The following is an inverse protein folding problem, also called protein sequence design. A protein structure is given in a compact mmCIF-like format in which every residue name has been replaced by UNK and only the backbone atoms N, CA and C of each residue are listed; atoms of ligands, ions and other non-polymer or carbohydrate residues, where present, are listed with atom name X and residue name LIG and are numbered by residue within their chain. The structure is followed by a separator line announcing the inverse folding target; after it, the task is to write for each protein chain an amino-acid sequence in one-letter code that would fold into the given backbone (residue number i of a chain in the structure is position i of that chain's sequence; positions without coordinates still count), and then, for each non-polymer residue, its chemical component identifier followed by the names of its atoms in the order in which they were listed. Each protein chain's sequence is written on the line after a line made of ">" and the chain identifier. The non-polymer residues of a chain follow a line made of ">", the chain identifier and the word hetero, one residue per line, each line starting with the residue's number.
data_IF_327192846077
#
_entry.id   IF_327192846077
#
_cell.length_a   1.000
_cell.length_b   1.000
_cell.length_c   1.000
_cell.angle_alpha   90.00
_cell.angle_beta   90.00
_cell.angle_gamma   90.00
#
_symmetry.space_group_name_H-M   'P 1'
#
loop_
_entity.id
_entity.type
_entity.pdbx_description
1 polymer ?
#
# COMPACT_ATOMS: atom_id res chain seq x y z
N UNK A 1 -23.81 0.53 -64.61
CA UNK A 1 -24.74 1.58 -63.86
C UNK A 1 -24.38 0.86 -62.30
N UNK A 2 -23.38 1.23 -61.62
CA UNK A 2 -23.40 1.04 -60.42
C UNK A 2 -24.20 1.98 -58.90
N UNK A 3 -25.23 1.64 -58.61
CA UNK A 3 -25.57 2.76 -57.54
C UNK A 3 -24.68 2.98 -56.48
N UNK A 4 -24.54 4.61 -56.26
CA UNK A 4 -23.70 5.03 -55.53
C UNK A 4 -24.58 5.28 -54.07
N UNK A 5 -25.12 4.54 -53.59
CA UNK A 5 -25.62 5.02 -52.21
C UNK A 5 -26.16 4.42 -51.41
N UNK A 6 -25.26 3.36 -50.50
CA UNK A 6 -25.27 2.55 -49.77
C UNK A 6 -24.36 3.19 -48.79
N UNK A 7 -24.07 4.62 -48.36
CA UNK A 7 -23.18 4.83 -47.42
C UNK A 7 -23.31 6.26 -46.77
N UNK A 8 -25.02 6.68 -47.05
CA UNK A 8 -25.34 7.99 -45.97
C UNK A 8 -26.53 7.45 -45.31
N UNK A 9 -26.52 6.34 -44.60
CA UNK A 9 -27.07 6.07 -42.73
C UNK A 9 -26.38 5.82 -41.48
N UNK A 10 -25.35 6.27 -41.44
CA UNK A 10 -24.62 5.50 -40.16
C UNK A 10 -25.09 6.81 -39.35
N UNK A 11 -26.05 6.59 -38.50
CA UNK A 11 -26.11 7.40 -37.41
C UNK A 11 -24.97 7.23 -36.36
N UNK A 12 -24.47 8.53 -36.07
CA UNK A 12 -23.47 8.09 -34.91
C UNK A 12 -24.58 7.67 -33.71
N UNK A 13 -23.60 6.09 -32.96
CA UNK A 13 -24.23 5.80 -32.34
C UNK A 13 -23.81 6.94 -31.11
N UNK A 14 -24.36 7.01 -29.91
CA UNK A 14 -24.55 7.53 -29.05
C UNK A 14 -23.64 7.06 -28.45
N UNK A 15 -22.25 8.05 -28.26
CA UNK A 15 -21.48 7.70 -27.05
C UNK A 15 -21.94 7.41 -25.78
N UNK A 16 -22.32 6.56 -24.96
CA UNK A 16 -22.80 5.84 -24.06
C UNK A 16 -22.07 6.55 -22.67
N UNK A 17 -22.10 7.79 -22.34
CA UNK A 17 -21.74 8.78 -21.30
C UNK A 17 -20.94 7.86 -20.53
N UNK A 18 -19.75 8.73 -20.36
CA UNK A 18 -19.17 7.85 -19.06
C UNK A 18 -20.11 7.55 -17.80
N UNK A 19 -19.93 6.54 -17.37
CA UNK A 19 -19.95 5.60 -16.17
C UNK A 19 -19.76 6.98 -15.20
N UNK A 20 -20.70 7.73 -14.44
CA UNK A 20 -20.24 8.69 -12.90
C UNK A 20 -19.49 7.54 -12.43
N UNK A 21 -18.43 7.39 -12.44
CA UNK A 21 -17.63 7.01 -11.26
C UNK A 21 -18.17 7.25 -9.90
N UNK A 22 -19.17 6.62 -9.44
CA UNK A 22 -19.70 6.61 -7.93
C UNK A 22 -18.44 7.05 -6.93
N UNK A 23 -18.93 8.40 -6.81
CA UNK A 23 -17.70 8.90 -5.66
C UNK A 23 -17.56 7.93 -4.61
N UNK A 24 -16.62 7.09 -4.62
CA UNK A 24 -16.21 6.04 -3.78
C UNK A 24 -15.62 6.57 -2.52
N UNK A 25 -16.68 6.27 -1.30
CA UNK A 25 -16.62 6.46 -0.31
C UNK A 25 -14.85 6.43 0.33
N UNK A 26 -14.23 7.42 0.93
CA UNK A 26 -13.03 7.56 1.60
C UNK A 26 -12.61 6.53 2.64
N UNK A 27 -11.84 5.98 2.94
CA UNK A 27 -11.89 4.44 3.50
C UNK A 27 -10.80 4.81 4.01
N UNK A 28 -10.67 4.55 5.27
CA UNK A 28 -9.97 4.57 6.10
C UNK A 28 -9.17 2.67 6.43
N UNK A 29 -8.28 2.25 6.02
CA UNK A 29 -7.13 1.04 5.66
C UNK A 29 -6.73 0.93 6.52
N UNK A 30 -7.01 0.18 7.13
CA UNK A 30 -5.32 -0.49 8.70
C UNK A 30 -4.90 -2.13 7.84
N UNK A 31 -3.85 -1.44 7.44
CA UNK A 31 -2.77 -2.83 7.03
C UNK A 31 -1.84 -3.37 7.90
N UNK A 32 -1.94 -4.47 8.07
CA UNK A 32 -1.07 -5.53 9.27
C UNK A 32 -0.36 -6.27 8.22
N UNK A 33 1.06 -6.68 8.47
CA UNK A 33 1.72 -7.24 8.11
C UNK A 33 3.14 -8.07 8.83
N UNK A 34 3.22 -9.31 8.85
CA UNK A 34 4.18 -10.10 9.66
C UNK A 34 5.64 -10.40 8.78
N UNK A 35 5.66 -10.70 7.62
CA UNK A 35 6.49 -10.61 6.68
C UNK A 35 7.53 -9.94 6.59
N UNK A 36 8.69 -10.42 6.61
CA UNK A 36 9.84 -9.46 5.98
C UNK A 36 10.91 -10.53 4.92
N UNK A 37 12.56 -10.92 5.52
CA UNK A 37 13.42 -11.11 4.69
C UNK A 37 12.80 -12.73 4.19
N UNK A 38 11.92 -13.38 5.41
CA UNK A 38 11.93 -14.64 5.00
C UNK A 38 10.80 -14.97 3.80
N UNK A 39 10.48 -13.87 3.52
CA UNK A 39 9.53 -13.85 1.83
C UNK A 39 9.20 -12.74 1.54
N UNK A 40 10.07 -11.93 0.68
CA UNK A 40 10.31 -10.90 0.18
C UNK A 40 9.20 -10.51 -0.77
N UNK A 41 8.43 -11.26 -1.21
CA UNK A 41 7.19 -10.94 -2.00
C UNK A 41 6.19 -10.72 -1.07
N UNK A 42 5.90 -11.48 -0.02
CA UNK A 42 4.90 -11.04 0.56
C UNK A 42 5.26 -9.78 1.64
N UNK A 43 6.29 -9.66 2.10
CA UNK A 43 6.94 -8.54 2.75
C UNK A 43 6.79 -7.06 2.15
N UNK A 44 6.33 -7.45 0.66
CA UNK A 44 6.37 -6.45 0.05
C UNK A 44 4.97 -5.72 -0.59
N UNK A 45 3.59 -6.94 -0.26
CA UNK A 45 2.40 -6.08 -0.45
C UNK A 45 1.96 -5.06 0.33
N UNK A 46 2.00 -4.65 1.47
CA UNK A 46 1.99 -3.94 2.94
C UNK A 46 1.72 -2.84 1.73
N UNK A 47 3.20 -2.32 1.29
CA UNK A 47 3.60 -1.41 0.82
C UNK A 47 3.31 -0.96 -0.35
N UNK A 48 2.82 -2.27 -1.61
CA UNK A 48 2.40 -2.14 -2.91
C UNK A 48 0.94 -1.64 -2.49
N UNK A 49 0.09 -2.71 -2.22
CA UNK A 49 -1.22 -2.19 -1.77
C UNK A 49 -1.20 -1.03 -0.86
N UNK A 50 -0.69 -0.78 0.03
CA UNK A 50 -1.16 0.61 0.58
C UNK A 50 -0.49 1.88 -0.27
N UNK A 51 0.16 1.65 -1.15
CA UNK A 51 0.36 2.87 -2.09
C UNK A 51 -0.62 2.73 -2.93
N UNK A 52 -1.16 1.79 -3.49
CA UNK A 52 -2.32 1.57 -4.39
C UNK A 52 -4.10 1.89 -3.89
N UNK A 53 -4.05 1.77 -2.70
CA UNK A 53 -5.01 2.29 -2.04
C UNK A 53 -5.45 3.66 -1.70
N UNK A 54 -3.67 4.56 -1.15
CA UNK A 54 -3.45 6.02 -1.02
C UNK A 54 -4.02 6.48 -2.92
N UNK A 55 -3.39 5.84 -3.37
CA UNK A 55 -3.51 6.10 -4.54
C UNK A 55 -4.90 6.84 -5.27
N UNK A 56 -5.90 5.40 -4.93
CA UNK A 56 -7.37 5.37 -4.81
C UNK A 56 -8.11 6.45 -4.25
N UNK A 57 -7.50 7.25 -3.25
CA UNK A 57 -8.26 8.31 -2.07
C UNK A 57 -7.96 7.57 -0.94
N UNK A 58 -8.46 6.79 -0.18
CA UNK A 58 -7.94 6.15 0.72
C UNK A 58 -7.16 6.24 2.01
N UNK A 59 -7.21 6.73 2.88
CA UNK A 59 -6.32 7.10 3.98
C UNK A 59 -6.03 5.36 4.49
N UNK A 60 -4.54 5.13 4.67
CA UNK A 60 -4.12 3.89 4.70
C UNK A 60 -3.10 3.89 6.12
N UNK A 61 -3.03 3.38 6.55
CA UNK A 61 -2.17 3.05 7.78
C UNK A 61 -1.35 1.65 7.86
N UNK A 62 -0.29 1.48 7.89
CA UNK A 62 0.81 0.52 8.19
C UNK A 62 1.18 0.01 9.65
N UNK A 63 1.04 -0.86 9.64
CA UNK A 63 1.56 -2.01 11.12
C UNK A 63 2.66 -3.27 10.98
N UNK A 64 3.66 -3.09 11.09
CA UNK A 64 4.29 -4.38 11.02
C UNK A 64 4.92 -4.76 12.22
N UNK A 65 4.93 -6.08 12.12
CA UNK A 65 4.61 -7.05 13.11
C UNK A 65 5.79 -8.05 12.97
N UNK A 66 6.41 -8.87 13.81
CA UNK A 66 7.49 -9.91 13.94
C UNK A 66 8.50 -9.78 12.71
N UNK A 67 8.66 -10.60 11.80
CA UNK A 67 9.60 -10.09 11.08
C UNK A 67 9.87 -9.23 10.23
N UNK A 68 8.40 -8.44 9.99
CA UNK A 68 8.20 -7.25 9.27
C UNK A 68 8.60 -5.97 9.69
N UNK A 69 9.16 -5.99 10.92
CA UNK A 69 9.91 -4.78 11.75
C UNK A 69 11.20 -4.75 10.83
N UNK A 70 11.71 -5.75 10.36
CA UNK A 70 13.40 -6.14 10.29
C UNK A 70 13.59 -5.06 8.60
N UNK A 71 11.98 -5.09 8.10
CA UNK A 71 12.22 -3.99 6.55
C UNK A 71 12.75 -2.29 6.92
N UNK A 72 12.56 -2.34 8.08
CA UNK A 72 12.98 -0.95 8.88
C UNK A 72 14.76 -0.98 8.65
N UNK A 73 15.10 -1.41 8.81
CA UNK A 73 16.63 -1.66 8.61
C UNK A 73 17.13 -1.53 7.21
N UNK A 74 17.54 -0.30 6.45
CA UNK A 74 18.24 -0.01 5.16
C UNK A 74 18.80 -1.02 4.81
N UNK A 75 19.73 -1.55 5.40
CA UNK A 75 20.17 -3.31 4.48
C UNK A 75 19.35 -3.93 4.52
N UNK A 76 18.02 -4.44 5.26
CA UNK A 76 17.23 -5.42 5.09
C UNK A 76 15.99 -5.21 3.53
N UNK A 77 16.07 -3.40 3.91
CA UNK A 77 14.99 -2.96 3.20
C UNK A 77 15.51 -3.25 1.61
N UNK A 78 16.66 -2.83 1.08
CA UNK A 78 17.75 -2.38 0.37
C UNK A 78 17.83 -4.00 -0.74
N UNK A 79 17.50 -5.00 0.08
CA UNK A 79 17.56 -6.01 -0.01
C UNK A 79 16.68 -6.90 -0.73
N UNK A 80 15.18 -6.62 -0.10
CA UNK A 80 14.33 -6.94 -0.28
C UNK A 80 13.99 -7.19 -2.02
N UNK A 81 13.35 -8.24 -3.27
CA UNK A 81 13.45 -7.96 -3.86
C UNK A 81 12.11 -9.25 -4.58
N UNK A 82 10.84 -8.22 -4.32
CA UNK A 82 9.52 -9.78 -4.53
C UNK A 82 9.60 -9.85 -6.37
N UNK A 83 9.41 -11.24 -5.89
CA UNK A 83 9.48 -11.92 -7.42
C UNK A 83 7.67 -11.28 -8.32
N UNK A 84 8.64 -10.33 -9.70
CA UNK A 84 7.52 -10.42 -10.31
C UNK A 84 6.87 -8.32 -10.06
N UNK A 85 7.72 -8.05 -9.40
CA UNK A 85 7.00 -6.42 -8.76
C UNK A 85 9.02 -5.57 -8.51
N UNK A 86 8.34 -4.56 -8.84
CA UNK A 86 9.52 -3.54 -8.06
C UNK A 86 10.53 -3.77 -6.91
N UNK A 87 12.07 -3.76 -6.60
CA UNK A 87 12.80 -3.80 -5.50
C UNK A 87 12.14 -3.07 -4.24
N UNK A 88 11.80 -3.23 -3.21
CA UNK A 88 10.78 -2.51 -2.19
C UNK A 88 11.85 -1.20 -2.46
N UNK A 89 13.10 -0.62 -1.79
CA UNK A 89 13.40 0.40 -1.72
C UNK A 89 12.91 1.63 -2.85
N UNK A 90 12.30 1.21 -4.45
CA UNK A 90 11.64 1.57 -5.20
C UNK A 90 10.41 2.20 -5.11
N UNK A 91 9.61 1.33 -4.34
CA UNK A 91 8.46 1.44 -4.29
C UNK A 91 7.80 2.25 -2.55
N UNK A 92 9.43 2.20 -1.52
CA UNK A 92 8.60 2.97 -0.64
C UNK A 92 9.15 4.76 -0.55
N UNK A 93 9.52 5.10 -1.61
CA UNK A 93 9.01 6.56 -1.93
C UNK A 93 7.80 7.02 -2.07
N UNK A 94 7.43 6.24 -2.62
CA UNK A 94 5.66 6.10 -3.07
C UNK A 94 4.69 6.03 -1.76
N UNK A 95 5.58 5.20 -0.97
CA UNK A 95 4.74 5.22 0.38
C UNK A 95 4.74 6.65 1.12
N UNK A 96 5.79 7.19 1.11
CA UNK A 96 6.39 8.29 1.29
C UNK A 96 5.65 9.34 1.09
N UNK A 97 5.53 9.49 -0.32
CA UNK A 97 5.08 10.59 -0.99
C UNK A 97 3.06 10.72 -0.62
N UNK A 98 2.72 9.42 -0.22
CA UNK A 98 1.56 9.07 -0.32
C UNK A 98 0.87 9.53 1.33
N UNK A 99 2.25 9.79 2.28
CA UNK A 99 2.17 10.08 3.86
C UNK A 99 1.42 9.07 4.51
N UNK A 100 2.13 7.52 4.33
CA UNK A 100 1.19 6.54 4.83
C UNK A 100 2.05 6.73 6.03
N UNK A 101 1.63 6.75 7.18
CA UNK A 101 1.99 6.20 8.63
C UNK A 101 2.37 4.82 8.84
N UNK A 102 3.49 4.38 9.28
CA UNK A 102 3.68 2.79 9.52
C UNK A 102 4.64 2.92 10.79
N UNK A 103 3.59 2.08 11.64
CA UNK A 103 4.05 1.56 12.83
C UNK A 103 5.44 0.43 12.58
N UNK A 104 5.78 -0.04 13.27
CA UNK A 104 6.81 -0.97 13.51
C UNK A 104 6.74 -1.10 15.59
N UNK A 105 5.88 -2.60 14.90
CA UNK A 105 6.12 -3.18 16.91
C UNK A 105 7.05 -3.41 17.71
N UNK A 106 6.99 -2.01 18.98
CA UNK A 106 8.13 -1.96 19.49
C UNK A 106 8.74 -3.21 19.99
N UNK A 107 8.35 -4.20 20.88
CA UNK A 107 8.93 -5.73 20.96
C UNK A 107 9.57 -6.18 20.29
N UNK A 108 8.72 -6.44 18.99
CA UNK A 108 9.17 -7.09 17.51
C UNK A 108 10.46 -6.68 17.31
N UNK A 109 10.51 -4.78 17.42
CA UNK A 109 12.01 -4.08 17.06
C UNK A 109 13.02 -4.41 18.30
N UNK A 110 12.61 -4.55 19.53
CA UNK A 110 13.52 -4.41 20.42
C UNK A 110 14.64 -5.94 20.24
N UNK A 111 13.44 -7.35 20.32
CA UNK A 111 13.90 -8.44 19.99
C UNK A 111 14.65 -8.90 18.72
N UNK A 112 14.85 -7.85 17.94
CA UNK A 112 15.75 -8.08 16.49
C UNK A 112 16.75 -6.70 16.33
N UNK A 113 16.89 -5.93 17.61
CA UNK A 113 17.90 -4.79 17.26
C UNK A 113 17.51 -3.98 16.46
N UNK A 114 16.23 -3.62 16.26
CA UNK A 114 15.56 -2.67 15.39
C UNK A 114 15.63 -1.13 15.99
N UNK A 115 16.59 0.00 15.57
CA UNK A 115 16.63 1.13 16.72
C UNK A 115 15.74 2.77 16.02
N UNK A 116 15.48 3.23 16.96
CA UNK A 116 14.68 4.28 16.72
C UNK A 116 15.20 5.16 15.08
N UNK A 117 16.84 5.27 14.95
CA UNK A 117 16.91 5.62 13.68
C UNK A 117 17.48 4.97 12.80
N UNK A 118 16.58 3.34 12.73
CA UNK A 118 16.21 2.94 11.41
C UNK A 118 15.24 2.86 11.16
N UNK A 119 14.30 3.93 12.00
CA UNK A 119 12.81 4.44 11.56
C UNK A 119 12.61 5.72 11.02
N UNK A 120 14.32 6.34 10.75
CA UNK A 120 14.19 7.45 10.29
C UNK A 120 14.38 7.10 8.83
N UNK A 121 13.44 8.73 8.28
CA UNK A 121 13.09 8.79 6.48
C UNK A 121 12.16 7.66 6.30
N UNK A 122 11.69 7.35 6.83
CA UNK A 122 10.73 6.15 6.25
C UNK A 122 9.15 6.35 6.88
N UNK A 123 8.51 7.84 7.45
CA UNK A 123 7.05 7.75 7.95
C UNK A 123 6.79 7.18 9.14
N UNK A 124 8.06 6.18 9.85
CA UNK A 124 7.51 5.38 10.92
C UNK A 124 7.56 5.49 12.36
N UNK A 125 6.89 4.82 13.27
CA UNK A 125 7.28 5.13 14.64
C UNK A 125 7.05 3.77 15.28
N UNK A 126 7.83 3.37 16.70
CA UNK A 126 7.49 2.29 17.10
C UNK A 126 6.10 2.53 17.51
N UNK A 127 5.61 1.02 17.21
CA UNK A 127 4.02 0.60 17.78
C UNK A 127 4.15 0.19 19.40
N UNK A 128 2.97 -0.22 19.66
CA UNK A 128 2.34 -0.80 21.02
C UNK A 128 0.96 -1.62 21.17
N UNK A 129 0.51 -1.91 21.84
CA UNK A 129 -0.44 -2.63 22.13
C UNK A 129 -2.03 -1.51 21.87
N UNK A 130 -1.70 -0.08 22.84
CA UNK A 130 -2.71 0.70 22.49
C UNK A 130 -2.52 1.50 20.79
N UNK A 131 -1.48 1.86 20.31
CA UNK A 131 -1.80 2.00 18.93
C UNK A 131 -2.53 1.09 18.07
N UNK A 132 -2.40 -0.57 18.31
CA UNK A 132 -3.35 -1.10 17.17
C UNK A 132 -4.22 -1.26 18.01
N UNK A 133 -4.91 -1.21 18.89
CA UNK A 133 -6.27 -0.99 19.22
C UNK A 133 -6.70 0.40 19.08
N UNK A 134 -5.93 1.12 19.32
CA UNK A 134 -6.76 2.43 18.06
C UNK A 134 -6.79 2.62 16.59
N UNK A 135 -5.63 1.76 16.11
CA UNK A 135 -5.99 1.82 14.11
C UNK A 135 -7.20 0.93 13.86
N UNK A 136 -7.34 -0.10 14.83
CA UNK A 136 -8.02 -1.53 14.80
C UNK A 136 -9.55 -0.08 15.14
N UNK A 137 -9.83 0.76 15.81
CA UNK A 137 -11.06 1.42 16.17
C UNK A 137 -10.99 2.49 15.37
N UNK A 138 -10.11 2.99 14.81
CA UNK A 138 -10.00 4.22 13.54
C UNK A 138 -10.67 3.62 12.45
N UNK A 139 -10.01 2.47 11.83
CA UNK A 139 -10.26 1.82 10.35
C UNK A 139 -11.46 1.43 10.16
N UNK A 140 -12.20 1.52 8.63
CA UNK A 140 -12.95 0.71 8.45
C UNK A 140 -13.11 -0.25 7.78
N UNK A 141 -12.02 -0.63 7.55
CA UNK A 141 -11.25 -2.34 7.33
C UNK A 141 -10.04 -2.57 7.70
N UNK A 142 -9.74 -4.09 8.03
CA UNK A 142 -8.15 -4.71 7.82
C UNK A 142 -8.41 -5.77 7.20
N UNK A 143 -6.66 -4.93 6.33
CA UNK A 143 -5.99 -6.15 5.57
C UNK A 143 -5.03 -6.83 6.04
N UNK A 144 -4.69 -8.12 6.70
CA UNK A 144 -3.83 -8.73 6.86
C UNK A 144 -2.66 -9.34 5.47
N UNK A 145 -1.78 -8.77 5.47
CA UNK A 145 -0.54 -9.74 4.53
C UNK A 145 0.10 -10.49 5.12
#
# INVERSE_FOLDING_TARGET
>A
MIRKDFFRNLLPLPFLGSASIRGEKKLKIFIKSAWGSDDPTKASFPFLHGTALAEAGHEVQIFLLGEGVSLMRDSTLNAITPVGWPPLKEILPKVLANKIQIYACGACCKARGILATDLDNKNAKFGNPQIFVGLTEWCDKIITE
#
